data_IF_586401223547
#
_entry.id   IF_586401223547
#
_cell.length_a   1.000
_cell.length_b   1.000
_cell.length_c   1.000
_cell.angle_alpha   90.00
_cell.angle_beta   90.00
_cell.angle_gamma   90.00
#
_symmetry.space_group_name_H-M   'P 1'
#
loop_
_entity.id
_entity.type
_entity.pdbx_description
1 polymer ?
#
# COMPACT_ATOMS: atom_id res chain seq x y z
N UNK A 1 -13.02 -17.17 13.03
CA UNK A 1 -12.29 -15.67 12.63
C UNK A 1 -11.44 -15.27 12.37
N UNK A 2 -10.32 -15.14 11.60
CA UNK A 2 -8.88 -14.41 12.64
C UNK A 2 -8.55 -13.24 12.08
N UNK A 3 -8.00 -12.72 12.89
CA UNK A 3 -7.68 -11.05 12.50
C UNK A 3 -6.48 -11.06 11.37
N UNK A 4 -6.73 -10.26 10.69
CA UNK A 4 -5.68 -10.46 9.43
C UNK A 4 -4.83 -8.81 9.49
N UNK A 5 -3.95 -9.00 9.94
CA UNK A 5 -2.76 -7.54 10.98
C UNK A 5 -2.72 -6.67 9.73
N UNK A 6 -2.56 -5.38 9.55
CA UNK A 6 -1.93 -4.59 8.70
C UNK A 6 -2.94 -4.37 7.41
N UNK A 7 -4.56 -4.90 7.82
CA UNK A 7 -5.75 -4.73 6.91
C UNK A 7 -6.81 -4.49 7.24
N UNK A 8 -8.08 -4.25 6.46
CA UNK A 8 -9.35 -3.92 7.15
C UNK A 8 -9.90 -5.39 7.46
N UNK A 9 -10.32 -5.24 8.82
CA UNK A 9 -11.34 -6.35 9.08
C UNK A 9 -12.68 -5.69 9.57
N UNK A 10 -14.15 -6.44 9.27
CA UNK A 10 -14.71 -6.06 9.72
C UNK A 10 -15.54 -7.17 11.11
N UNK A 11 -15.37 -6.23 11.94
CA UNK A 11 -15.46 -6.41 13.55
C UNK A 11 -16.69 -5.82 13.99
N UNK A 12 -17.59 -6.94 15.28
CA UNK A 12 -18.65 -5.93 16.09
C UNK A 12 -17.94 -5.64 17.28
N UNK A 13 -18.77 -4.61 17.66
CA UNK A 13 -18.37 -3.76 18.57
C UNK A 13 -19.05 -4.69 19.81
N UNK A 14 -18.36 -4.99 20.87
CA UNK A 14 -19.15 -5.58 21.98
C UNK A 14 -18.63 -4.98 23.34
N UNK A 15 -18.35 -4.11 23.31
CA UNK A 15 -18.25 -3.37 25.45
C UNK A 15 -17.81 -1.28 24.68
N UNK A 16 -18.30 -0.75 25.50
CA UNK A 16 -18.01 0.76 25.42
C UNK A 16 -17.18 0.83 26.63
N UNK A 17 -16.60 1.79 26.63
CA UNK A 17 -15.88 1.78 27.75
C UNK A 17 -15.03 3.45 27.20
N UNK A 18 -14.55 4.11 29.00
CA UNK A 18 -14.36 5.85 28.83
C UNK A 18 -13.45 5.93 27.60
N UNK A 19 -12.49 5.13 27.29
CA UNK A 19 -11.34 5.52 26.25
C UNK A 19 -11.39 4.99 24.85
N UNK A 20 -12.85 4.54 24.38
CA UNK A 20 -13.15 3.84 23.55
C UNK A 20 -13.97 2.71 23.25
N UNK A 21 -14.34 2.14 22.34
CA UNK A 21 -14.98 0.40 22.07
C UNK A 21 -14.43 -0.71 22.17
N UNK A 22 -14.33 -1.71 22.13
CA UNK A 22 -13.93 -2.81 22.29
C UNK A 22 -14.70 -3.68 20.82
N UNK A 23 -13.99 -4.03 20.19
CA UNK A 23 -14.24 -5.01 19.29
C UNK A 23 -14.00 -6.64 19.30
N UNK A 24 -14.77 -7.18 18.96
CA UNK A 24 -14.55 -9.27 18.69
C UNK A 24 -13.31 -9.46 17.75
N UNK A 25 -11.96 -9.32 18.35
CA UNK A 25 -11.03 -10.01 17.76
C UNK A 25 -11.08 -12.15 17.37
N UNK A 26 -12.37 -11.84 17.66
CA UNK A 26 -12.04 -13.73 17.88
C UNK A 26 -10.91 -14.37 18.55
N UNK A 27 -10.47 -14.83 18.41
CA UNK A 27 -9.62 -15.84 19.37
C UNK A 27 -8.48 -14.63 19.75
N UNK A 28 -8.47 -13.56 19.03
CA UNK A 28 -7.28 -12.83 19.59
C UNK A 28 -7.92 -11.46 20.47
N UNK A 29 -9.10 -12.28 20.69
CA UNK A 29 -9.49 -11.29 22.05
C UNK A 29 -10.47 -9.79 21.49
N UNK A 30 -10.45 -9.14 22.39
CA UNK A 30 -10.98 -7.76 22.12
C UNK A 30 -9.97 -6.77 22.15
N UNK A 31 -10.77 -5.95 20.54
CA UNK A 31 -9.39 -5.15 20.08
C UNK A 31 -10.14 -3.93 20.42
N UNK A 32 -9.15 -2.89 20.78
CA UNK A 32 -9.51 -1.39 21.75
C UNK A 32 -9.57 -0.76 20.23
N UNK A 33 -10.59 0.20 19.76
CA UNK A 33 -11.09 1.41 19.16
C UNK A 33 -10.96 2.32 19.80
N UNK A 34 -9.60 3.20 19.65
CA UNK A 34 -9.85 4.55 20.21
C UNK A 34 -10.66 5.38 20.58
N UNK A 35 -11.29 6.06 21.38
CA UNK A 35 -12.59 7.17 21.64
C UNK A 35 -12.08 8.42 20.18
N UNK A 36 -11.31 8.51 19.68
CA UNK A 36 -11.14 9.50 19.17
C UNK A 36 -11.47 9.37 17.51
N UNK A 37 -11.59 7.76 17.08
CA UNK A 37 -11.75 6.91 15.82
C UNK A 37 -12.93 6.37 15.96
N UNK A 38 -13.74 6.40 16.87
CA UNK A 38 -14.98 5.77 17.03
C UNK A 38 -15.79 6.96 16.28
N UNK A 39 -16.69 6.08 15.00
CA UNK A 39 -17.93 6.73 14.45
C UNK A 39 -19.02 7.60 15.55
N UNK A 40 -19.35 8.59 15.34
CA UNK A 40 -20.68 9.36 15.57
C UNK A 40 -21.77 7.93 15.83
N UNK A 41 -22.34 7.99 16.49
CA UNK A 41 -23.69 7.13 17.08
C UNK A 41 -23.30 5.84 17.03
N UNK A 42 -22.05 5.62 17.32
CA UNK A 42 -22.01 3.98 16.96
C UNK A 42 -22.01 3.39 18.66
N UNK A 43 -22.41 2.13 18.76
CA UNK A 43 -22.87 1.27 19.57
C UNK A 43 -22.68 0.18 20.03
N UNK A 44 -22.81 -0.73 20.98
CA UNK A 44 -22.66 -2.48 21.01
C UNK A 44 -23.49 -2.89 20.27
N UNK A 45 -23.42 -3.73 19.31
CA UNK A 45 -23.88 -4.58 18.42
C UNK A 45 -23.49 -4.32 17.04
N UNK A 46 -23.09 -2.85 16.46
CA UNK A 46 -22.61 -2.31 15.43
C UNK A 46 -21.57 -3.05 14.71
N UNK A 47 -21.23 -3.59 12.93
CA UNK A 47 -20.43 -3.60 12.66
C UNK A 47 -19.22 -2.56 11.90
N UNK A 48 -18.55 -2.57 12.16
CA UNK A 48 -17.04 -1.66 11.65
C UNK A 48 -16.47 -2.14 11.14
N UNK A 49 -15.84 -1.74 10.27
CA UNK A 49 -15.15 -1.85 9.08
C UNK A 49 -13.94 -1.11 9.55
N UNK A 50 -12.95 -1.82 9.93
CA UNK A 50 -11.29 -0.93 10.85
C UNK A 50 -10.35 -1.84 10.40
N UNK A 51 -9.21 -0.78 10.34
CA UNK A 51 -8.00 -0.94 10.36
C UNK A 51 -7.29 -1.46 11.21
N UNK A 52 -6.69 -2.98 11.47
CA UNK A 52 -6.29 -3.44 12.18
C UNK A 52 -4.53 -3.23 12.59
N UNK A 53 -3.96 -2.90 13.37
CA UNK A 53 -2.52 -2.72 13.53
C UNK A 53 -1.61 -2.63 14.85
N UNK A 54 -0.62 -2.54 14.95
CA UNK A 54 0.09 -2.68 16.44
C UNK A 54 0.40 -1.53 17.19
N UNK A 55 0.02 -1.24 18.52
CA UNK A 55 0.20 0.32 18.81
C UNK A 55 1.93 0.03 19.26
N UNK A 56 2.55 1.18 19.90
CA UNK A 56 3.67 1.12 20.58
C UNK A 56 4.42 0.24 21.49
N UNK A 57 3.18 -0.48 21.88
CA UNK A 57 3.52 -2.10 22.94
C UNK A 57 3.40 -2.82 22.29
N UNK A 58 3.15 -3.09 20.79
CA UNK A 58 3.21 -4.15 20.28
C UNK A 58 1.32 -4.75 20.49
N UNK A 59 0.36 -4.25 20.67
CA UNK A 59 -0.57 -4.77 20.83
C UNK A 59 -1.48 -4.18 19.87
N UNK A 60 -2.43 -5.18 19.45
CA UNK A 60 -3.37 -5.09 18.75
C UNK A 60 -4.39 -3.73 18.78
N UNK A 61 -4.74 -2.68 18.17
CA UNK A 61 -5.32 -1.92 17.64
C UNK A 61 -6.04 -1.42 16.59
N UNK A 62 -7.41 -1.09 16.93
CA UNK A 62 -7.99 -0.54 15.59
C UNK A 62 -8.66 0.97 15.48
N UNK A 63 -8.27 1.48 14.03
CA UNK A 63 -9.02 3.08 13.58
C UNK A 63 -9.44 2.78 12.63
N UNK A 64 -10.30 3.78 12.83
CA UNK A 64 -11.42 4.42 11.21
C UNK A 64 -10.40 5.01 10.37
N UNK A 65 -9.24 5.49 10.82
CA UNK A 65 -8.59 6.39 9.70
C UNK A 65 -7.98 5.39 8.66
N UNK A 66 -7.93 6.34 7.16
CA UNK A 66 -7.89 5.34 6.40
C UNK A 66 -5.96 5.54 6.18
N UNK A 67 -5.23 4.33 6.26
CA UNK A 67 -3.79 3.91 5.80
C UNK A 67 -3.27 4.17 4.19
N UNK A 68 -2.66 4.79 3.96
CA UNK A 68 -2.16 4.99 2.36
C UNK A 68 -2.02 3.80 1.61
N UNK A 69 -1.70 2.87 2.69
CA UNK A 69 -1.70 1.08 2.24
C UNK A 69 -1.40 0.49 3.44
N UNK A 70 -1.82 -1.02 2.83
CA UNK A 70 -2.03 -1.95 3.66
C UNK A 70 -0.84 -3.42 3.24
N UNK A 71 -1.30 -4.28 4.07
CA UNK A 71 -0.08 -5.07 4.12
C UNK A 71 -0.44 -5.77 2.27
N UNK A 72 0.74 -5.74 1.48
CA UNK A 72 0.29 -6.55 0.52
C UNK A 72 -0.18 -5.63 -0.90
N UNK A 73 0.40 -4.57 -0.32
CA UNK A 73 0.21 -3.28 -1.20
C UNK A 73 1.67 -2.16 -1.53
N UNK A 74 1.60 -1.84 -2.06
CA UNK A 74 2.37 -0.55 -2.87
C UNK A 74 2.25 0.92 -2.73
N UNK A 75 2.70 1.80 -1.91
CA UNK A 75 2.47 3.19 -1.97
C UNK A 75 3.65 3.66 -2.06
N UNK A 76 3.75 5.42 -2.10
CA UNK A 76 4.76 6.54 -2.34
C UNK A 76 4.54 6.93 -1.22
N UNK A 77 5.30 6.85 -0.12
CA UNK A 77 5.20 7.70 1.33
C UNK A 77 6.57 8.45 1.85
N UNK A 78 5.94 9.60 2.00
CA UNK A 78 7.42 10.61 2.76
C UNK A 78 7.84 9.55 3.85
N UNK A 79 9.50 10.31 4.37
CA UNK A 79 9.92 10.10 5.18
C UNK A 79 9.34 11.08 6.18
N UNK A 80 9.07 10.50 7.55
CA UNK A 80 8.50 11.66 8.63
C UNK A 80 10.29 11.60 9.62
N UNK A 81 10.73 10.49 9.90
CA UNK A 81 12.08 10.93 10.76
C UNK A 81 12.86 9.86 10.41
N UNK A 82 13.88 9.50 11.11
CA UNK A 82 14.99 8.86 10.82
C UNK A 82 15.55 8.40 12.24
N UNK A 83 15.86 6.99 12.28
CA UNK A 83 16.63 6.80 13.52
C UNK A 83 18.07 6.21 13.38
N UNK A 84 18.47 5.23 14.16
CA UNK A 84 19.38 4.50 14.25
C UNK A 84 18.95 3.06 13.88
N UNK A 85 17.85 2.99 13.73
CA UNK A 85 17.16 1.78 13.10
C UNK A 85 16.96 1.80 11.78
N UNK A 86 16.49 2.46 10.90
CA UNK A 86 15.85 2.40 10.07
C UNK A 86 14.77 4.29 9.38
N UNK A 87 14.47 4.08 8.58
CA UNK A 87 13.23 5.39 8.27
C UNK A 87 12.02 5.03 9.00
N UNK A 88 10.98 6.13 9.57
CA UNK A 88 9.37 5.53 9.79
C UNK A 88 9.20 6.81 8.61
N UNK A 89 8.06 6.33 7.93
CA UNK A 89 7.64 7.21 6.59
C UNK A 89 5.66 7.40 7.02
N UNK A 90 5.66 8.18 6.84
CA UNK A 90 4.00 8.89 7.13
C UNK A 90 2.74 7.53 6.11
N UNK A 91 2.14 7.13 6.82
CA UNK A 91 1.37 6.59 6.09
C UNK A 91 -0.21 6.68 6.28
N UNK A 92 -0.42 7.87 7.26
CA UNK A 92 -1.76 8.00 7.23
C UNK A 92 -1.98 7.62 8.79
N UNK A 93 -1.72 6.97 9.20
CA UNK A 93 -2.11 6.41 10.82
C UNK A 93 -1.00 7.10 12.02
N UNK A 94 -1.60 7.34 13.30
CA UNK A 94 -0.54 7.82 14.36
C UNK A 94 0.91 7.35 14.36
N UNK A 95 1.03 5.96 14.45
CA UNK A 95 2.07 5.19 14.46
C UNK A 95 2.52 5.06 12.88
N UNK A 96 3.94 5.63 12.62
CA UNK A 96 4.45 5.49 11.40
C UNK A 96 5.05 4.54 10.73
N UNK A 97 5.10 4.37 9.07
CA UNK A 97 5.57 2.64 9.02
C UNK A 97 7.25 2.50 9.08
N UNK A 98 7.39 1.38 9.43
CA UNK A 98 8.90 1.27 9.67
C UNK A 98 9.68 0.49 8.63
N UNK A 99 10.93 1.38 7.97
CA UNK A 99 11.65 1.06 6.92
C UNK A 99 12.92 0.50 7.43
N UNK A 100 13.67 -0.63 7.70
CA UNK A 100 15.00 -0.95 7.77
C UNK A 100 15.84 -0.97 7.20
N UNK A 101 16.87 -0.62 7.74
CA UNK A 101 17.77 0.14 6.54
C UNK A 101 18.13 -0.76 5.49
N UNK A 102 18.17 -2.34 5.72
CA UNK A 102 18.83 -3.17 5.04
C UNK A 102 17.77 -3.40 3.86
N UNK A 103 16.10 -3.00 4.47
CA UNK A 103 14.86 -2.24 3.16
C UNK A 103 14.90 -1.83 2.59
N UNK A 104 16.51 -0.54 2.73
CA UNK A 104 16.42 0.57 1.32
C UNK A 104 17.14 0.40 0.15
N UNK A 105 16.96 0.51 -0.81
CA UNK A 105 17.67 0.52 -1.62
C UNK A 105 18.57 1.45 -2.28
N UNK A 106 18.37 2.76 -1.56
CA UNK A 106 19.70 3.72 -1.01
C UNK A 106 19.17 4.21 0.13
N UNK A 107 20.08 4.91 0.90
CA UNK A 107 19.92 5.15 2.26
C UNK A 107 18.69 6.35 2.08
N UNK A 108 17.45 5.87 2.76
CA UNK A 108 15.73 7.39 2.95
C UNK A 108 16.54 8.71 3.29
N UNK A 109 15.88 9.95 3.05
CA UNK A 109 16.21 11.53 3.74
C UNK A 109 15.31 11.44 3.79
N UNK A 110 15.27 11.97 5.34
CA UNK A 110 13.88 13.00 5.82
C UNK A 110 13.14 13.68 4.54
N UNK A 111 11.69 14.29 4.42
CA UNK A 111 10.89 14.75 3.16
C UNK A 111 11.05 14.58 2.32
N UNK A 112 11.40 13.20 1.73
CA UNK A 112 11.40 12.89 0.67
C UNK A 112 10.65 11.08 0.42
N UNK A 113 9.88 11.20 -0.18
CA UNK A 113 9.43 9.82 -1.12
C UNK A 113 9.77 8.95 -1.67
N UNK A 114 9.18 8.02 -1.09
CA UNK A 114 9.81 6.42 -1.62
C UNK A 114 8.96 5.65 -2.24
N UNK A 115 8.34 5.04 -3.08
CA UNK A 115 8.04 3.47 -3.12
C UNK A 115 8.52 2.28 -2.62
N UNK A 116 7.58 1.97 -1.56
CA UNK A 116 7.69 0.57 -0.72
C UNK A 116 6.37 0.11 -1.08
N UNK A 117 6.74 -1.34 -0.54
CA UNK A 117 5.30 -2.16 -0.12
C UNK A 117 5.58 -2.33 1.30
N UNK A 118 4.19 -2.57 1.71
CA UNK A 118 3.95 -2.99 3.20
C UNK A 118 3.82 -4.38 3.61
N UNK A 119 4.46 -5.21 4.22
CA UNK A 119 4.37 -6.74 4.66
C UNK A 119 4.50 -7.07 5.79
N UNK A 120 4.81 -7.92 6.41
CA UNK A 120 4.55 -8.86 7.73
C UNK A 120 6.17 -8.73 7.72
N UNK A 121 7.10 -8.70 8.77
CA UNK A 121 8.00 -9.18 8.84
C UNK A 121 7.90 -10.84 9.46
N UNK A 122 8.74 -11.47 9.00
CA UNK A 122 8.70 -12.89 8.90
C UNK A 122 9.42 -13.42 10.50
N UNK A 123 10.20 -12.42 11.14
CA UNK A 123 10.71 -12.71 12.32
C UNK A 123 9.80 -12.40 13.60
N UNK A 124 9.35 -10.85 13.50
CA UNK A 124 8.43 -10.68 14.20
C UNK A 124 6.96 -10.32 14.68
N UNK A 125 6.54 -10.80 12.72
CA UNK A 125 5.33 -10.44 12.96
C UNK A 125 4.74 -8.98 13.07
N UNK A 126 5.81 -8.24 12.84
CA UNK A 126 5.02 -6.45 12.62
C UNK A 126 5.06 -5.81 11.10
N UNK A 127 4.36 -4.96 11.04
CA UNK A 127 4.34 -4.46 10.02
C UNK A 127 5.45 -3.47 9.65
N UNK A 128 6.23 -3.78 8.49
CA UNK A 128 7.65 -3.30 8.15
C UNK A 128 7.25 -2.80 6.56
N UNK A 129 7.68 -1.89 6.18
CA UNK A 129 7.87 -1.61 4.56
C UNK A 129 9.33 -1.73 3.91
N UNK A 130 9.46 -2.44 2.42
CA UNK A 130 9.99 -2.18 2.08
C UNK A 130 10.53 -1.65 0.75
N UNK A 131 11.75 -1.15 0.38
CA UNK A 131 11.71 -0.52 -1.09
C UNK A 131 12.59 -1.25 -1.97
N UNK A 132 12.76 -2.16 -1.52
CA UNK A 132 13.11 -3.38 -2.79
C UNK A 132 12.01 -3.93 -3.23
N UNK A 133 11.02 -3.09 -4.03
CA UNK A 133 9.77 -3.27 -5.00
C UNK A 133 10.19 -4.79 -5.70
N UNK A 134 11.24 -5.11 -6.34
CA UNK A 134 11.17 -6.40 -7.34
C UNK A 134 10.90 -7.07 -6.44
N UNK A 135 11.21 -7.20 -5.26
CA UNK A 135 11.12 -8.89 -4.46
C UNK A 135 10.05 -9.49 -4.34
N UNK A 136 8.68 -8.15 -4.25
CA UNK A 136 6.78 -8.10 -4.13
C UNK A 136 6.15 -8.18 -5.45
N UNK A 137 7.13 -8.10 -6.66
CA UNK A 137 6.59 -8.07 -7.92
C UNK A 137 6.46 -9.82 -8.35
N UNK A 138 4.35 -10.14 -8.70
CA UNK A 138 5.11 -11.56 -9.43
C UNK A 138 5.95 -11.89 -10.27
N UNK A 139 6.03 -13.02 -10.08
CA UNK A 139 7.44 -13.42 -11.17
C UNK A 139 6.31 -14.49 -11.97
N UNK A 140 5.26 -14.94 -12.10
CA UNK A 140 4.53 -15.46 -12.83
C UNK A 140 4.25 -14.51 -14.22
N UNK A 141 3.55 -14.83 -15.43
CA UNK A 141 3.37 -14.29 -16.43
C UNK A 141 2.23 -13.91 -16.24
N UNK A 142 1.53 -12.79 -16.52
CA UNK A 142 1.00 -12.00 -16.67
C UNK A 142 -0.59 -12.51 -17.64
N UNK A 143 -1.47 -12.42 -16.89
CA UNK A 143 -3.21 -12.79 -17.74
C UNK A 143 -3.52 -11.41 -18.33
N UNK A 144 -3.01 -10.51 -18.31
CA UNK A 144 -4.06 -9.58 -19.46
C UNK A 144 -3.98 -9.85 -20.61
N UNK A 145 -5.30 -9.10 -21.15
CA UNK A 145 -5.59 -8.37 -22.48
C UNK A 145 -5.40 -7.43 -23.08
N UNK A 146 -4.85 -7.81 -24.59
CA UNK A 146 -4.54 -6.39 -25.19
C UNK A 146 -5.66 -4.91 -24.98
N UNK A 147 -5.51 -4.12 -24.73
CA UNK A 147 -6.59 -3.30 -24.64
C UNK A 147 -7.03 -3.06 -22.84
N UNK A 148 -6.49 -3.78 -22.13
CA UNK A 148 -7.05 -3.96 -20.80
C UNK A 148 -6.88 -2.69 -19.52
N UNK A 149 -7.95 -2.11 -19.21
CA UNK A 149 -7.63 -1.25 -18.12
C UNK A 149 -6.65 -1.90 -16.85
N UNK A 150 -5.79 -0.98 -16.23
CA UNK A 150 -5.11 -1.45 -15.25
C UNK A 150 -5.18 0.06 -14.20
N UNK A 151 -4.70 -0.19 -12.82
CA UNK A 151 -4.49 0.70 -12.30
C UNK A 151 -3.14 0.60 -12.14
N UNK A 152 -2.17 1.66 -12.01
CA UNK A 152 -0.54 1.88 -12.00
C UNK A 152 -0.08 2.75 -10.55
N UNK A 153 0.92 2.57 -10.64
CA UNK A 153 1.80 3.32 -9.83
C UNK A 153 3.24 3.27 -10.44
N UNK A 154 3.58 4.67 -10.62
CA UNK A 154 4.72 5.26 -11.45
C UNK A 154 5.85 4.77 -10.25
N UNK A 155 7.23 4.00 -10.17
CA UNK A 155 7.66 3.67 -9.23
C UNK A 155 8.98 3.89 -9.55
N UNK A 156 9.81 3.89 -10.99
CA UNK A 156 11.08 4.53 -11.25
C UNK A 156 11.07 4.93 -12.62
N UNK A 157 12.41 5.89 -12.94
CA UNK A 157 12.42 6.47 -14.20
C UNK A 157 13.44 5.38 -14.84
N UNK A 158 13.31 5.23 -16.18
CA UNK A 158 14.81 4.45 -17.06
C UNK A 158 14.93 5.22 -17.83
N UNK A 159 15.33 4.33 -18.90
CA UNK A 159 16.33 5.14 -20.58
C UNK A 159 15.35 4.91 -21.27
N UNK A 160 14.53 3.72 -21.18
CA UNK A 160 13.21 3.51 -21.95
C UNK A 160 12.35 4.43 -21.88
N UNK A 161 11.60 5.05 -20.73
CA UNK A 161 10.76 5.06 -20.03
C UNK A 161 10.67 5.69 -18.30
N UNK A 162 9.25 4.91 -17.94
CA UNK A 162 8.89 4.54 -16.73
C UNK A 162 8.23 3.12 -16.33
N UNK A 163 9.18 2.67 -15.20
CA UNK A 163 8.34 1.24 -14.73
C UNK A 163 7.21 2.40 -13.86
N UNK A 164 6.41 0.85 -14.11
CA UNK A 164 4.91 0.99 -13.42
C UNK A 164 4.72 -0.06 -12.36
N UNK A 165 4.26 -0.18 -11.68
CA UNK A 165 3.49 -1.18 -10.26
C UNK A 165 1.64 -1.36 -11.20
N UNK A 166 1.90 -2.40 -11.67
CA UNK A 166 0.36 -2.77 -11.87
C UNK A 166 -0.25 -3.54 -11.25
N UNK A 167 -1.65 -2.91 -10.75
CA UNK A 167 -2.57 -3.52 -9.78
C UNK A 167 -2.05 -4.22 -8.59
N UNK A 168 -1.00 -4.10 -7.98
CA UNK A 168 -0.11 -4.12 -6.53
C UNK A 168 1.03 -5.41 -6.96
N UNK A 169 0.59 -6.27 -8.23
CA UNK A 169 1.19 -7.02 -8.37
C UNK A 169 2.18 -7.40 -9.47
N UNK A 170 2.05 -6.88 -10.90
CA UNK A 170 3.26 -6.91 -11.74
C UNK A 170 3.96 -5.51 -12.06
N UNK A 171 5.22 -5.83 -12.76
CA UNK A 171 5.83 -4.91 -13.40
C UNK A 171 5.30 -4.30 -14.64
N UNK A 172 5.11 -2.76 -15.12
CA UNK A 172 5.13 -2.99 -16.27
C UNK A 172 5.83 -2.07 -16.94
N UNK A 173 6.52 -1.62 -18.25
CA UNK A 173 6.81 -0.11 -18.63
C UNK A 173 6.16 0.36 -19.69
N UNK A 174 6.15 1.89 -19.51
CA UNK A 174 5.55 2.90 -20.03
C UNK A 174 6.61 3.28 -21.43
N UNK A 175 6.65 3.26 -22.50
CA UNK A 175 8.17 3.81 -23.19
C UNK A 175 7.63 5.45 -23.32
N UNK A 176 8.95 6.30 -23.51
CA UNK A 176 8.96 7.48 -23.86
C UNK A 176 7.97 7.73 -25.09
N UNK A 177 8.31 7.45 -25.88
CA UNK A 177 7.65 7.74 -27.26
C UNK A 177 6.06 7.22 -27.09
N UNK A 178 5.40 6.80 -26.26
CA UNK A 178 3.75 6.79 -25.53
C UNK A 178 3.61 7.72 -24.60
N UNK A 179 4.37 8.69 -24.29
CA UNK A 179 4.16 9.42 -23.42
C UNK A 179 4.11 11.05 -23.69
N UNK A 180 2.78 11.68 -23.22
CA UNK A 180 2.52 13.00 -24.27
C UNK A 180 2.27 13.82 -22.55
N UNK A 181 2.44 13.50 -21.72
CA UNK A 181 2.00 14.42 -20.66
C UNK A 181 3.32 13.80 -19.48
N UNK A 182 3.40 15.02 -18.47
CA UNK A 182 4.40 14.86 -17.22
C UNK A 182 4.52 13.75 -16.32
N UNK A 183 5.12 13.07 -16.00
CA UNK A 183 5.17 11.97 -15.59
C UNK A 183 6.41 11.83 -14.02
N UNK A 184 5.67 11.39 -13.31
CA UNK A 184 7.33 11.43 -12.14
C UNK A 184 6.49 9.94 -11.16
N UNK A 185 7.63 10.07 -11.05
CA UNK A 185 7.52 8.60 -9.16
C UNK A 185 6.64 9.08 -8.24
N UNK A 186 5.42 7.51 -8.19
CA UNK A 186 4.33 8.42 -6.99
C UNK A 186 3.43 8.77 -7.73
N UNK A 187 3.20 8.70 -9.00
CA UNK A 187 1.80 9.18 -9.93
C UNK A 187 0.72 7.79 -9.78
N UNK A 188 -0.12 7.75 -9.47
CA UNK A 188 -1.02 6.70 -9.52
C UNK A 188 -2.76 7.45 -10.59
N UNK A 189 -2.37 6.43 -11.58
CA UNK A 189 -3.31 6.52 -12.64
C UNK A 189 -3.60 5.48 -13.42
N UNK A 190 -4.59 5.65 -14.61
CA UNK A 190 -5.56 4.49 -14.57
C UNK A 190 -4.06 4.21 -16.15
N UNK A 191 -4.17 2.95 -16.46
CA UNK A 191 -3.22 2.83 -18.13
C UNK A 191 -4.05 1.68 -18.29
N UNK A 192 -3.70 1.26 -19.63
CA UNK A 192 -3.93 0.52 -20.38
C UNK A 192 -2.60 -0.59 -20.71
N UNK A 193 -3.14 -1.72 -21.01
CA UNK A 193 -2.37 -2.97 -21.41
C UNK A 193 -1.91 -3.05 -23.10
N UNK A 194 -1.05 -2.82 -23.40
CA UNK A 194 -0.65 -2.94 -25.02
C UNK A 194 -0.35 -4.49 -24.87
N UNK A 195 0.26 -5.08 -24.85
CA UNK A 195 0.50 -6.27 -24.57
C UNK A 195 1.35 -6.93 -23.64
N UNK A 196 1.12 -8.32 -23.28
CA UNK A 196 2.29 -9.38 -22.65
C UNK A 196 2.84 -9.48 -23.46
N UNK A 197 4.42 -9.74 -23.59
CA UNK A 197 5.14 -10.41 -24.27
C UNK A 197 5.69 -11.79 -23.80
N UNK A 198 5.76 -12.65 -24.91
CA UNK A 198 6.25 -13.85 -24.40
C UNK A 198 7.54 -14.19 -23.50
N UNK A 199 8.21 -12.68 -23.11
CA UNK A 199 9.04 -13.17 -22.00
C UNK A 199 8.16 -12.56 -20.76
N UNK A 200 7.36 -12.41 -20.41
CA UNK A 200 6.29 -12.09 -19.31
C UNK A 200 6.82 -10.46 -19.31
N UNK A 201 7.04 -10.05 -19.59
CA UNK A 201 7.51 -8.35 -19.96
C UNK A 201 5.70 -7.41 -20.42
N UNK A 202 5.62 -6.53 -19.76
CA UNK A 202 4.17 -6.07 -19.89
C UNK A 202 4.31 -4.67 -20.59
N UNK A 203 4.11 -4.34 -21.92
CA UNK A 203 4.01 -3.07 -21.99
C UNK A 203 2.85 -2.40 -22.01
N UNK A 204 2.79 -0.78 -21.62
CA UNK A 204 1.63 -0.27 -21.31
C UNK A 204 1.67 0.61 -21.92
N UNK A 205 0.51 1.54 -21.92
CA UNK A 205 -0.05 2.71 -22.70
C UNK A 205 -0.79 3.81 -21.59
N UNK A 206 -0.53 4.90 -21.78
CA UNK A 206 -1.62 5.79 -20.84
C UNK A 206 -2.74 6.25 -21.74
N UNK A 207 -3.55 6.26 -22.99
CA UNK A 207 -4.21 6.09 -24.03
C UNK A 207 -5.13 4.72 -24.74
N UNK A 208 -6.53 4.88 -24.09
CA UNK A 208 -7.34 3.23 -24.52
C UNK A 208 -6.81 3.21 -26.42
N UNK A 209 -6.05 1.65 -26.77
CA UNK A 209 -5.87 1.65 -28.34
C UNK A 209 -6.90 2.24 -29.20
N UNK A 210 -6.79 2.22 -30.10
CA UNK A 210 -7.90 3.21 -31.07
C UNK A 210 -8.44 4.36 -30.97
N UNK A 211 -8.24 4.91 -29.72
CA UNK A 211 -8.74 6.68 -29.40
C UNK A 211 -8.03 7.37 -30.29
N UNK A 212 -8.23 8.46 -31.28
CA UNK A 212 -7.91 9.09 -31.77
C UNK A 212 -7.05 10.13 -31.01
N UNK A 213 -6.03 10.46 -31.28
CA UNK A 213 -5.56 11.98 -30.57
C UNK A 213 -6.13 12.76 -30.94
N UNK A 214 -6.89 13.61 -29.69
CA UNK A 214 -7.59 14.68 -30.15
C UNK A 214 -6.51 15.80 -29.87
N UNK A 215 -6.40 16.27 -31.24
CA UNK A 215 -4.73 17.44 -31.26
C UNK A 215 -5.73 18.77 -30.70
#
# INVERSE_FOLDING_TARGET
MSIELGKYNTLEVVKEVAFGMYLDGGEEGEILLPSRYVPQDCKVGDKLNVFIYLDNEERLVATTLTPLVQVGQFACLEVAWINQYGAFLNWGLMKDLFVPFREQKMKMQVGKKYVVHAHLDDESYRIVASAKVDRYLSKEKAVYESGQEVDILIWQKTDLGFKAIINDEYSGLLYESEIFQPLHTGMRMKAYVKQVREDGKIDLLLQKPGQAKVE
#
